data_IF_596941812808
#
_entry.id   IF_596941812808
#
_cell.length_a   1.000
_cell.length_b   1.000
_cell.length_c   1.000
_cell.angle_alpha   90.00
_cell.angle_beta   90.00
_cell.angle_gamma   90.00
#
_symmetry.space_group_name_H-M   'P 1'
#
loop_
_entity.id
_entity.type
_entity.pdbx_description
1 polymer ?
#
# COMPACT_ATOMS: atom_id res chain seq x y z
N UNK A 1 -17.15 13.61 -0.23
CA UNK A 1 -17.52 13.09 -1.81
C UNK A 1 -16.70 11.24 -0.69
N UNK A 2 -17.57 10.30 -0.56
CA UNK A 2 -16.75 9.15 0.36
C UNK A 2 -15.75 8.29 -0.73
N UNK A 3 -14.37 8.94 -0.04
CA UNK A 3 -13.44 8.11 -0.30
C UNK A 3 -13.97 6.89 -0.02
N UNK A 4 -13.62 5.96 -1.62
CA UNK A 4 -13.86 4.20 -1.86
C UNK A 4 -12.83 3.52 -1.39
N UNK A 5 -11.68 4.29 -0.97
CA UNK A 5 -10.12 3.25 -0.72
C UNK A 5 -9.21 2.70 -2.00
N UNK A 6 -8.43 2.55 -1.36
CA UNK A 6 -7.42 1.74 -2.50
C UNK A 6 -7.50 0.64 -2.29
N UNK A 7 -8.03 -0.30 -2.80
CA UNK A 7 -7.60 -1.74 -3.15
C UNK A 7 -6.51 -2.28 -3.35
N UNK A 8 -6.11 -1.94 -4.72
CA UNK A 8 -4.95 -2.37 -5.60
C UNK A 8 -4.43 -1.13 -6.36
N UNK A 9 -3.41 -1.01 -6.36
CA UNK A 9 -2.77 -0.18 -7.49
C UNK A 9 -2.58 -0.90 -8.78
N UNK A 10 -2.71 -0.40 -10.08
CA UNK A 10 -2.26 -0.40 -11.65
C UNK A 10 -1.39 0.32 -12.29
N UNK A 11 -0.20 0.50 -11.98
CA UNK A 11 0.31 2.26 -12.65
C UNK A 11 0.89 1.05 -13.82
N UNK A 12 0.27 2.11 -14.74
CA UNK A 12 1.11 1.69 -16.55
C UNK A 12 2.36 1.62 -16.88
N UNK A 13 2.85 0.90 -17.07
CA UNK A 13 4.36 1.08 -17.95
C UNK A 13 5.26 0.92 -16.49
N UNK A 14 4.92 -0.07 -15.37
CA UNK A 14 5.75 -0.45 -13.97
C UNK A 14 5.74 -1.46 -14.20
N UNK A 15 6.81 -2.10 -13.76
CA UNK A 15 6.48 -3.69 -13.39
C UNK A 15 6.19 -4.04 -11.90
N UNK A 16 5.61 -4.89 -12.32
CA UNK A 16 5.27 -4.89 -10.98
C UNK A 16 6.46 -6.40 -9.96
N UNK A 17 7.03 -5.90 -9.05
CA UNK A 17 7.70 -6.69 -8.14
C UNK A 17 7.18 -7.42 -7.46
N UNK A 18 5.85 -7.47 -6.66
CA UNK A 18 5.45 -8.18 -6.05
C UNK A 18 4.14 -7.36 -5.37
N UNK A 19 3.10 -8.08 -4.71
CA UNK A 19 1.53 -8.31 -4.42
C UNK A 19 1.79 -8.50 -2.79
N UNK A 20 1.79 -8.06 -1.60
CA UNK A 20 1.21 -8.36 -0.57
C UNK A 20 0.43 -8.56 0.05
N UNK A 21 -0.40 -8.87 0.81
CA UNK A 21 -1.68 -8.78 1.47
C UNK A 21 -2.17 -7.50 1.83
N UNK A 22 -1.30 -6.63 1.86
CA UNK A 22 -1.58 -4.98 2.05
C UNK A 22 -1.26 -3.92 1.48
N UNK A 23 0.20 -4.32 0.71
CA UNK A 23 1.25 -3.77 -0.33
C UNK A 23 0.91 -4.31 -1.55
N UNK A 24 1.41 -3.31 -2.37
CA UNK A 24 1.58 -3.39 -3.73
C UNK A 24 3.05 -2.58 -4.12
N UNK A 25 3.74 -3.55 -4.58
CA UNK A 25 5.32 -2.98 -4.86
C UNK A 25 5.58 -3.05 -6.61
N UNK A 26 6.29 -1.98 -6.92
CA UNK A 26 6.58 -2.49 -8.31
C UNK A 26 8.27 -1.93 -8.29
N UNK A 27 8.92 -2.46 -9.21
CA UNK A 27 10.88 -2.37 -9.27
C UNK A 27 10.54 -0.69 -10.21
N UNK A 28 11.68 -0.32 -9.68
CA UNK A 28 12.08 0.89 -9.99
C UNK A 28 13.48 1.31 -9.83
N UNK A 29 14.60 0.52 -11.33
CA UNK A 29 15.94 0.49 -11.70
C UNK A 29 16.45 -0.47 -10.06
N UNK A 30 17.12 0.66 -9.41
CA UNK A 30 17.58 0.25 -8.29
C UNK A 30 17.25 0.41 -6.83
N UNK A 31 15.60 0.45 -7.31
CA UNK A 31 14.75 0.65 -5.92
C UNK A 31 13.39 0.09 -6.25
N UNK A 32 12.77 0.26 -4.86
CA UNK A 32 10.80 0.15 -4.76
C UNK A 32 10.43 0.93 -5.02
N UNK A 33 9.30 1.22 -5.65
CA UNK A 33 8.27 1.32 -4.80
C UNK A 33 7.64 0.96 -4.06
N UNK A 34 6.95 1.42 -3.40
CA UNK A 34 5.98 0.36 -2.22
C UNK A 34 5.09 1.35 -1.83
N UNK A 35 3.80 0.82 -2.17
CA UNK A 35 2.22 1.41 -2.45
C UNK A 35 1.83 0.62 -1.17
N UNK A 36 1.30 1.55 -0.16
CA UNK A 36 0.55 1.13 1.11
C UNK A 36 -0.82 0.84 0.88
N UNK A 37 -1.55 -0.05 0.23
CA UNK A 37 -2.99 0.22 0.12
C UNK A 37 -3.81 0.17 1.15
N UNK A 38 -5.08 0.31 1.02
CA UNK A 38 -6.63 0.52 2.29
C UNK A 38 -6.51 -0.74 2.77
N UNK A 39 -6.19 -2.02 1.91
CA UNK A 39 -6.62 -2.98 2.58
C UNK A 39 -6.61 -3.88 3.45
N UNK A 40 -6.72 -4.30 4.65
CA UNK A 40 -6.75 -4.61 5.91
C UNK A 40 -6.59 -6.24 6.08
N UNK A 41 -5.79 -7.12 6.20
CA UNK A 41 -6.25 -8.86 6.64
C UNK A 41 -5.70 -8.91 8.26
N UNK A 42 -7.22 -9.26 8.62
CA UNK A 42 -6.57 -10.57 9.90
C UNK A 42 -7.02 -11.95 9.86
N UNK A 43 -6.68 -12.83 10.60
CA UNK A 43 -6.37 -14.24 10.87
C UNK A 43 -6.08 -14.93 9.14
N UNK A 44 -5.09 -14.75 9.04
CA UNK A 44 -4.93 -14.71 7.26
C UNK A 44 -5.49 -14.39 6.00
N UNK A 45 -7.02 -13.96 6.30
CA UNK A 45 -7.73 -13.37 5.20
C UNK A 45 -7.72 -12.25 5.05
N UNK A 46 -7.84 -11.35 3.93
CA UNK A 46 -7.90 -10.11 3.38
C UNK A 46 -9.18 -9.84 3.52
N UNK A 47 -10.02 -8.71 3.92
CA UNK A 47 -11.32 -8.11 4.16
C UNK A 47 -11.33 -7.54 2.55
N UNK A 48 -12.98 -7.39 2.33
CA UNK A 48 -13.30 -7.59 0.70
C UNK A 48 -13.66 -5.84 1.17
N UNK A 49 -13.65 -5.56 2.20
CA UNK A 49 -13.99 -3.67 2.11
C UNK A 49 -12.90 -3.37 2.43
N UNK A 50 -12.13 -1.82 1.92
CA UNK A 50 -11.14 -1.18 2.38
C UNK A 50 -11.27 -0.59 3.85
N UNK A 51 -10.07 -0.06 4.20
CA UNK A 51 -10.37 0.73 5.51
C UNK A 51 -9.92 2.57 4.52
N UNK A 52 -10.09 3.10 4.01
CA UNK A 52 -10.23 4.33 3.12
C UNK A 52 -9.06 5.26 3.82
N UNK A 53 -7.96 5.80 3.28
CA UNK A 53 -7.03 6.09 4.00
C UNK A 53 -6.02 5.93 4.56
N UNK A 54 -6.38 4.25 5.03
CA UNK A 54 -5.53 3.57 6.13
C UNK A 54 -4.09 3.86 5.50
N UNK A 55 -3.89 3.44 4.07
CA UNK A 55 -2.52 3.49 3.24
C UNK A 55 -1.61 4.53 3.37
N UNK A 56 -2.54 5.96 3.39
CA UNK A 56 -1.89 6.88 3.60
C UNK A 56 -1.14 7.54 5.07
N UNK A 57 -2.05 6.90 5.66
CA UNK A 57 -1.84 7.09 7.54
C UNK A 57 0.06 6.51 7.88
N UNK A 58 -0.52 5.48 7.50
CA UNK A 58 0.56 4.02 7.83
C UNK A 58 1.83 4.69 7.09
N UNK A 59 2.18 4.98 5.53
CA UNK A 59 2.80 5.36 5.03
C UNK A 59 3.57 6.81 5.62
N UNK A 60 2.62 7.74 6.29
CA UNK A 60 3.24 8.89 6.74
C UNK A 60 3.52 8.22 8.09
N UNK A 61 3.33 7.76 8.97
CA UNK A 61 3.66 7.07 9.63
C UNK A 61 4.99 6.56 9.77
N UNK A 62 5.41 5.89 9.02
CA UNK A 62 6.64 5.31 8.68
C UNK A 62 7.85 5.91 8.27
N UNK A 63 7.28 7.03 7.58
CA UNK A 63 7.67 8.64 6.92
C UNK A 63 8.45 9.07 8.30
N UNK A 64 7.33 9.31 9.14
CA UNK A 64 7.83 9.95 10.37
C UNK A 64 8.68 9.22 11.59
N UNK A 65 8.85 7.87 11.76
CA UNK A 65 9.78 7.36 12.52
C UNK A 65 10.63 6.89 11.49
N UNK A 66 11.21 7.20 10.01
CA UNK A 66 11.91 6.88 9.75
C UNK A 66 13.13 7.98 9.66
N UNK A 67 12.41 9.33 10.03
CA UNK A 67 13.38 10.82 9.94
C UNK A 67 13.77 10.67 11.31
N UNK A 68 13.56 9.94 12.08
CA UNK A 68 13.78 9.64 13.59
C UNK A 68 14.72 8.79 13.82
N UNK A 69 15.09 7.71 13.09
CA UNK A 69 15.84 6.87 13.04
C UNK A 69 17.53 7.78 12.58
#
# INVERSE_FOLDING_TARGET
MSNPGIMKTDFQGMTVAGTGKVRDIYALDSQLLIVATDRISAFDFIMPNPVPGKGEVLTRMSAFWFGKM
#
